data_IF_872291434746
#
_entry.id   IF_872291434746
#
_cell.length_a   1.000
_cell.length_b   1.000
_cell.length_c   1.000
_cell.angle_alpha   90.00
_cell.angle_beta   90.00
_cell.angle_gamma   90.00
#
_symmetry.space_group_name_H-M   'P 1'
#
loop_
_entity.id
_entity.type
_entity.pdbx_description
1 polymer ?
#
# COMPACT_ATOMS: atom_id res chain seq x y z
N UNK A 1 22.12 -5.42 -43.03
CA UNK A 1 22.11 -6.58 -41.89
C UNK A 1 21.19 -5.30 -40.52
N UNK A 2 19.77 -5.84 -40.47
CA UNK A 2 19.10 -4.96 -40.16
C UNK A 2 18.71 -5.31 -38.25
N UNK A 3 19.59 -4.76 -37.22
CA UNK A 3 19.45 -4.30 -36.15
C UNK A 3 17.71 -4.10 -35.34
N UNK A 4 17.78 -5.31 -35.16
CA UNK A 4 16.18 -5.56 -34.19
C UNK A 4 16.40 -5.22 -32.80
N UNK A 5 16.44 -4.00 -32.30
CA UNK A 5 16.55 -3.88 -31.31
C UNK A 5 14.80 -3.83 -30.17
N UNK A 6 14.89 -4.52 -29.26
CA UNK A 6 14.14 -5.21 -28.53
C UNK A 6 13.39 -4.08 -28.30
N UNK A 7 11.42 -3.36 -28.61
CA UNK A 7 11.00 -2.81 -28.29
C UNK A 7 9.88 -3.15 -26.93
N UNK A 8 10.28 -3.78 -25.72
CA UNK A 8 8.98 -3.79 -24.65
C UNK A 8 9.17 -2.17 -23.70
N UNK A 9 9.00 -1.20 -24.64
CA UNK A 9 8.91 -0.16 -23.45
C UNK A 9 7.09 0.51 -23.34
N UNK A 10 6.39 0.13 -22.54
CA UNK A 10 4.85 0.82 -22.72
C UNK A 10 5.77 1.91 -22.17
N UNK A 11 4.80 3.04 -22.97
CA UNK A 11 4.98 4.89 -22.49
C UNK A 11 4.97 4.88 -20.89
N UNK A 12 5.97 5.05 -19.99
CA UNK A 12 6.03 5.65 -18.75
C UNK A 12 5.17 6.81 -18.92
N UNK A 13 4.49 6.51 -18.95
CA UNK A 13 3.73 8.19 -18.80
C UNK A 13 4.57 9.06 -17.82
N UNK A 14 5.11 10.45 -17.93
CA UNK A 14 5.64 10.78 -16.91
C UNK A 14 4.71 10.49 -15.56
N UNK A 15 5.82 10.39 -14.55
CA UNK A 15 4.81 10.58 -13.16
C UNK A 15 4.53 11.93 -12.50
N UNK A 16 3.20 12.13 -11.60
CA UNK A 16 3.22 13.16 -11.68
C UNK A 16 4.32 13.87 -10.93
N UNK A 17 4.49 15.40 -11.54
CA UNK A 17 5.79 15.95 -11.32
C UNK A 17 5.97 16.33 -9.52
N UNK A 18 5.21 16.32 -8.80
CA UNK A 18 5.19 16.19 -7.11
C UNK A 18 4.97 14.82 -6.89
N UNK A 19 5.15 13.12 -7.44
CA UNK A 19 5.28 12.42 -6.62
C UNK A 19 5.93 12.01 -5.34
N UNK A 20 6.91 12.85 -5.05
CA UNK A 20 7.57 12.40 -4.23
C UNK A 20 7.53 13.54 -2.70
N UNK A 21 6.35 14.14 -3.35
CA UNK A 21 5.74 15.06 -2.24
C UNK A 21 3.86 14.82 -1.59
N UNK A 22 3.49 14.02 -2.73
CA UNK A 22 2.41 13.68 -2.04
C UNK A 22 2.45 12.07 -1.40
N UNK A 23 1.57 12.53 -0.14
CA UNK A 23 1.50 11.61 1.10
C UNK A 23 0.82 10.32 0.47
N UNK A 24 -0.20 10.04 -0.31
CA UNK A 24 -0.42 8.86 -1.25
C UNK A 24 0.36 8.17 -1.61
N UNK A 25 1.30 9.08 -2.13
CA UNK A 25 2.53 7.83 -2.72
C UNK A 25 3.77 6.85 -1.81
N UNK A 26 3.92 8.20 -0.87
CA UNK A 26 4.75 7.74 0.35
C UNK A 26 4.06 6.68 0.77
N UNK A 27 2.77 6.35 1.49
CA UNK A 27 1.83 5.89 2.04
C UNK A 27 1.74 4.18 0.80
N UNK A 28 1.61 4.68 -0.05
CA UNK A 28 1.64 3.23 -1.11
C UNK A 28 2.74 2.51 -1.27
N UNK A 29 3.87 3.48 -1.11
CA UNK A 29 5.50 2.81 -1.13
C UNK A 29 5.64 1.97 0.46
N UNK A 30 5.44 2.92 1.08
CA UNK A 30 5.46 2.53 2.73
C UNK A 30 4.66 0.65 2.81
N UNK A 31 3.63 1.07 2.41
CA UNK A 31 2.57 -0.50 2.52
C UNK A 31 3.21 -1.61 1.39
N UNK A 32 4.02 -1.36 0.31
CA UNK A 32 4.08 -2.15 -0.80
C UNK A 32 5.54 -3.22 0.19
N UNK A 33 6.12 -2.06 1.58
CA UNK A 33 7.94 -2.57 1.68
C UNK A 33 7.09 -3.19 2.90
N UNK A 34 6.13 -2.61 3.74
CA UNK A 34 5.96 -3.61 4.91
C UNK A 34 4.91 -4.93 4.65
N UNK A 35 4.33 -5.31 3.60
CA UNK A 35 3.92 -6.32 2.77
C UNK A 35 5.16 -7.47 2.34
N UNK A 36 6.03 -6.98 1.74
CA UNK A 36 7.70 -7.81 1.83
C UNK A 36 7.87 -8.22 2.78
N UNK A 37 8.02 -7.33 3.67
CA UNK A 37 8.67 -7.69 5.13
C UNK A 37 8.01 -8.51 6.16
N UNK A 38 6.76 -8.71 5.76
CA UNK A 38 5.33 -9.09 6.40
C UNK A 38 6.21 -10.81 6.20
N UNK A 39 5.66 -10.92 4.74
CA UNK A 39 5.69 -11.80 3.46
C UNK A 39 7.31 -13.00 4.04
N UNK A 40 8.66 -11.90 4.59
CA UNK A 40 9.86 -12.69 4.91
C UNK A 40 9.63 -13.06 6.14
N UNK A 41 9.00 -12.50 6.93
CA UNK A 41 8.32 -13.19 8.45
C UNK A 41 7.83 -14.16 8.79
N UNK A 42 6.33 -14.22 7.40
CA UNK A 42 5.75 -15.60 7.42
C UNK A 42 5.88 -16.43 6.93
N UNK A 43 6.55 -16.45 6.04
CA UNK A 43 7.51 -17.39 4.85
C UNK A 43 9.05 -17.67 4.31
N UNK A 44 9.85 -17.86 5.45
CA UNK A 44 11.34 -17.23 5.19
C UNK A 44 11.74 -17.84 4.00
N UNK A 45 11.29 -18.84 3.57
CA UNK A 45 11.90 -19.81 2.54
C UNK A 45 11.30 -19.74 1.18
N UNK A 46 10.01 -18.29 1.43
CA UNK A 46 9.07 -17.91 0.50
C UNK A 46 9.91 -16.87 -0.96
N UNK A 47 9.95 -16.66 -2.02
CA UNK A 47 10.01 -15.22 -2.74
C UNK A 47 9.28 -14.38 -2.24
N UNK A 48 10.23 -13.20 -1.45
CA UNK A 48 9.23 -11.76 -1.08
C UNK A 48 8.83 -11.19 -2.02
N UNK A 49 8.92 -11.84 -3.28
CA UNK A 49 8.54 -10.87 -4.84
C UNK A 49 7.03 -11.25 -4.74
N UNK A 50 6.81 -12.54 -4.31
CA UNK A 50 5.45 -13.23 -5.00
C UNK A 50 4.39 -12.38 -4.51
N UNK A 51 3.66 -12.26 -5.59
CA UNK A 51 2.04 -11.39 -5.31
C UNK A 51 1.38 -12.08 -4.66
N UNK A 52 1.57 -12.83 -3.89
CA UNK A 52 0.61 -13.48 -2.76
C UNK A 52 0.13 -12.90 -1.71
N UNK A 53 -1.61 -12.30 -2.19
CA UNK A 53 -2.28 -11.44 -0.89
C UNK A 53 -3.32 -12.78 -0.59
N UNK A 54 -3.54 -12.86 1.11
CA UNK A 54 -4.52 -14.03 1.24
C UNK A 54 -6.00 -13.38 0.60
N UNK A 55 -7.07 -13.95 0.75
CA UNK A 55 -8.21 -13.35 0.05
C UNK A 55 -9.62 -14.07 1.82
N UNK A 56 -10.23 -13.45 1.60
CA UNK A 56 -11.33 -13.77 2.51
C UNK A 56 -10.91 -14.15 4.29
N UNK A 57 -10.20 -12.87 4.84
CA UNK A 57 -9.89 -12.87 5.99
C UNK A 57 -11.04 -11.88 6.53
N UNK A 58 -10.73 -11.83 7.96
CA UNK A 58 -11.06 -10.63 8.50
C UNK A 58 -11.20 -9.17 8.29
N UNK A 59 -10.44 -9.15 7.43
CA UNK A 59 -10.16 -7.53 6.77
C UNK A 59 -11.28 -7.35 5.38
N UNK A 60 -11.72 -8.50 4.86
CA UNK A 60 -12.69 -8.41 3.59
C UNK A 60 -13.80 -7.01 3.42
N UNK A 61 -14.22 -7.03 4.85
CA UNK A 61 -15.54 -5.86 5.21
C UNK A 61 -14.58 -4.62 5.25
N UNK A 62 -13.31 -4.11 5.58
CA UNK A 62 -12.35 -3.29 5.30
C UNK A 62 -12.48 -2.45 4.11
N UNK A 63 -12.20 -3.68 2.98
CA UNK A 63 -12.00 -3.45 1.72
C UNK A 63 -13.58 -3.47 0.36
N UNK A 64 -14.43 -4.51 0.86
CA UNK A 64 -15.81 -4.63 0.07
C UNK A 64 -16.72 -4.76 1.28
N UNK A 65 -17.10 -4.16 1.95
CA UNK A 65 -18.66 -3.88 3.04
C UNK A 65 -19.51 -4.45 1.55
N UNK A 66 -20.29 -5.72 2.03
CA UNK A 66 -21.29 -6.15 1.11
C UNK A 66 -22.64 -5.18 1.75
N UNK A 67 -23.33 -4.62 0.72
CA UNK A 67 -23.47 -4.61 -0.98
C UNK A 67 -22.45 -3.60 -1.73
N UNK A 68 -22.22 -3.12 -0.81
CA UNK A 68 -21.17 -1.27 -1.30
C UNK A 68 -19.71 -1.81 -2.40
N UNK A 69 -19.64 -1.45 -3.00
CA UNK A 69 -18.05 -1.12 -4.00
C UNK A 69 -17.23 -0.82 -2.88
N UNK A 70 -16.05 -0.93 -3.44
CA UNK A 70 -14.41 -0.23 -2.66
C UNK A 70 -14.84 1.31 -3.08
N UNK A 71 -14.84 1.77 -4.04
CA UNK A 71 -15.22 2.50 -4.62
C UNK A 71 -16.12 3.65 -4.06
N UNK A 72 -17.39 3.34 -3.08
CA UNK A 72 -17.85 3.54 -2.55
C UNK A 72 -17.37 4.07 -0.55
N UNK A 73 -16.15 3.70 -1.02
CA UNK A 73 -15.56 3.52 0.58
C UNK A 73 -14.65 4.56 0.85
N UNK A 74 -14.30 5.23 2.17
CA UNK A 74 -13.14 6.43 2.09
C UNK A 74 -11.90 5.59 1.45
N UNK A 75 -11.32 7.07 0.88
CA UNK A 75 -9.91 6.48 0.29
C UNK A 75 -9.10 5.45 1.95
N UNK A 76 -8.13 4.55 1.09
CA UNK A 76 -7.01 3.39 1.63
C UNK A 76 -6.99 4.16 3.25
N UNK A 77 -6.14 5.61 2.93
CA UNK A 77 -5.78 6.68 3.60
C UNK A 77 -6.23 6.84 5.52
N UNK A 78 -7.78 6.88 4.97
CA UNK A 78 -8.55 7.26 5.39
C UNK A 78 -9.28 6.26 6.74
N UNK A 79 -8.99 5.15 6.02
CA UNK A 79 -9.58 3.92 6.45
C UNK A 79 -8.13 2.60 7.36
N UNK A 80 -7.26 3.41 7.38
CA UNK A 80 -6.21 2.86 7.57
C UNK A 80 -5.68 2.77 9.39
N UNK A 81 -6.74 3.51 10.55
CA UNK A 81 -7.06 4.02 11.62
C UNK A 81 -7.74 2.70 11.58
N UNK A 82 -9.06 2.54 11.62
CA UNK A 82 -9.38 1.64 11.70
C UNK A 82 -9.30 -0.03 11.41
N UNK A 83 -8.68 0.01 10.15
CA UNK A 83 -7.99 -1.52 10.13
C UNK A 83 -6.60 -1.41 11.24
N UNK A 84 -5.99 -1.01 11.65
CA UNK A 84 -4.85 -0.90 12.64
C UNK A 84 -5.25 -1.66 13.93
N UNK A 85 -6.93 -0.74 14.22
CA UNK A 85 -7.53 -1.24 15.66
C UNK A 85 -7.64 -2.50 15.51
N UNK A 86 -8.58 -2.41 14.46
CA UNK A 86 -8.91 -4.25 14.68
C UNK A 86 -7.44 -5.09 14.47
N UNK A 87 -6.40 -4.75 13.99
CA UNK A 87 -5.30 -6.13 13.53
C UNK A 87 -4.68 -5.84 15.28
N UNK A 88 -5.25 -4.77 16.06
CA UNK A 88 -5.06 -4.89 17.63
C UNK A 88 -3.85 -3.95 18.24
N UNK A 89 -3.66 -2.81 16.47
CA UNK A 89 -2.53 -1.65 17.04
C UNK A 89 -3.24 -0.83 18.16
N UNK A 90 -2.40 -0.40 19.29
CA UNK A 90 -2.39 0.57 20.06
C UNK A 90 -2.16 1.72 19.76
N UNK A 91 -3.34 3.07 19.31
CA UNK A 91 -2.62 4.28 18.88
C UNK A 91 -1.84 5.15 20.39
N UNK A 92 -1.13 5.56 20.23
CA UNK A 92 -0.94 6.50 21.36
C UNK A 92 -1.87 7.44 21.26
N UNK A 93 -2.39 8.40 22.26
CA UNK A 93 -3.49 9.49 22.12
C UNK A 93 -2.28 10.81 22.49
N UNK A 94 -1.26 10.76 22.68
CA UNK A 94 -0.13 11.70 23.06
C UNK A 94 0.89 11.98 22.20
N UNK A 95 0.54 11.40 20.96
CA UNK A 95 1.26 11.99 19.50
C UNK A 95 1.42 13.41 19.78
N UNK A 96 2.42 14.05 20.29
CA UNK A 96 2.69 15.58 19.71
C UNK A 96 2.81 15.16 18.16
N UNK A 97 2.07 16.12 17.12
CA UNK A 97 2.45 16.00 15.93
C UNK A 97 3.37 16.94 16.12
N UNK A 98 4.31 16.59 14.96
CA UNK A 98 5.75 17.22 14.98
C UNK A 98 5.53 18.38 14.43
N UNK A 99 5.46 19.62 14.61
CA UNK A 99 5.06 20.53 14.19
C UNK A 99 6.42 20.71 13.13
N UNK A 100 6.69 21.23 11.94
CA UNK A 100 7.63 21.20 10.81
C UNK A 100 8.52 21.91 11.06
N UNK A 101 9.97 21.58 11.59
CA UNK A 101 11.05 22.33 11.31
C UNK A 101 10.98 23.26 9.98
N UNK A 102 10.82 24.85 10.46
CA UNK A 102 10.95 25.54 9.49
C UNK A 102 11.79 25.62 8.69
#
# INVERSE_FOLDING_TARGET
MTSMTFTHGRPVGSWPSDYDRDPRFAYLEWLRMEIRLLRMEMWPDADPSSDFTPCNTFAMPFHFPYPARWQDMEPPSDRALRVLEAAGVAIPTDVKVLEEAS
#
